data_IF_445325762115
#
_entry.id   IF_445325762115
#
_cell.length_a   1.000
_cell.length_b   1.000
_cell.length_c   1.000
_cell.angle_alpha   90.00
_cell.angle_beta   90.00
_cell.angle_gamma   90.00
#
_symmetry.space_group_name_H-M   'P 1'
#
loop_
_entity.id
_entity.type
_entity.pdbx_description
1 polymer ?
#
# COMPACT_ATOMS: atom_id res chain seq x y z
N UNK A 1 38.29 -58.39 12.77
CA UNK A 1 36.95 -58.05 11.57
C UNK A 1 36.04 -57.30 12.40
N UNK A 2 36.48 -55.63 12.41
CA UNK A 2 35.45 -54.92 13.31
C UNK A 2 34.22 -54.88 11.93
N UNK A 3 33.03 -55.58 12.09
CA UNK A 3 31.75 -54.99 11.56
C UNK A 3 31.35 -53.57 12.33
N UNK A 4 32.43 -52.17 11.46
CA UNK A 4 31.99 -51.10 11.36
C UNK A 4 29.99 -51.05 11.27
N UNK A 5 29.29 -51.84 11.49
CA UNK A 5 27.89 -51.31 11.53
C UNK A 5 27.52 -50.31 11.52
N UNK A 6 26.85 -49.45 10.04
CA UNK A 6 26.19 -48.13 10.01
C UNK A 6 25.44 -48.23 10.63
N UNK A 7 25.31 -46.83 11.60
CA UNK A 7 24.53 -46.60 13.01
C UNK A 7 23.30 -45.87 12.38
N UNK A 8 22.68 -46.72 11.24
CA UNK A 8 21.47 -46.18 10.76
C UNK A 8 21.07 -45.28 11.55
N UNK A 9 20.33 -43.64 11.53
CA UNK A 9 19.64 -42.78 12.68
C UNK A 9 18.72 -42.72 11.34
N UNK A 10 17.44 -43.17 11.73
CA UNK A 10 16.19 -42.56 11.29
C UNK A 10 16.11 -41.14 11.24
N UNK A 11 15.78 -40.49 9.90
CA UNK A 11 15.74 -39.03 10.21
C UNK A 11 14.69 -38.61 10.59
N UNK A 12 14.26 -37.74 11.34
CA UNK A 12 12.68 -36.88 12.30
C UNK A 12 11.67 -36.53 10.86
N UNK A 13 10.84 -37.44 11.27
CA UNK A 13 9.76 -36.71 10.05
C UNK A 13 9.22 -35.25 10.56
N UNK A 14 9.30 -34.55 11.64
CA UNK A 14 9.26 -33.56 12.33
C UNK A 14 9.93 -32.77 11.52
N UNK A 15 11.11 -32.94 11.14
CA UNK A 15 12.29 -31.82 11.14
C UNK A 15 12.30 -32.07 9.32
N UNK A 16 12.03 -33.09 8.86
CA UNK A 16 11.53 -32.81 6.85
C UNK A 16 10.54 -31.96 6.78
N UNK A 17 9.25 -32.42 7.69
CA UNK A 17 8.26 -31.03 7.54
C UNK A 17 8.40 -29.51 8.18
N UNK A 18 9.14 -29.35 9.05
CA UNK A 18 9.52 -28.09 8.68
C UNK A 18 10.42 -27.36 8.26
N UNK A 19 11.04 -28.31 7.38
CA UNK A 19 11.70 -27.80 6.53
C UNK A 19 11.25 -27.17 5.31
N UNK A 20 10.53 -28.42 4.97
CA UNK A 20 8.99 -28.07 4.19
C UNK A 20 8.49 -27.05 4.42
N UNK A 21 7.84 -26.75 5.33
CA UNK A 21 6.56 -25.58 6.03
C UNK A 21 7.80 -24.53 5.60
N UNK A 22 9.27 -24.36 5.94
CA UNK A 22 9.89 -23.24 6.08
C UNK A 22 10.85 -22.49 4.58
N UNK A 23 9.88 -23.46 3.28
CA UNK A 23 10.59 -23.06 1.88
C UNK A 23 9.12 -23.13 1.62
N UNK A 24 7.97 -23.36 2.11
CA UNK A 24 6.74 -23.10 1.78
C UNK A 24 6.21 -21.25 2.39
N UNK A 25 6.71 -21.10 3.23
CA UNK A 25 7.03 -19.50 3.83
C UNK A 25 7.46 -18.51 2.64
N UNK A 26 7.76 -19.02 2.06
CA UNK A 26 7.90 -18.07 0.77
C UNK A 26 6.60 -17.70 0.20
N UNK A 27 5.45 -18.40 0.43
CA UNK A 27 4.16 -17.98 -0.35
C UNK A 27 3.54 -16.65 0.65
N UNK A 28 4.00 -16.58 1.73
CA UNK A 28 3.42 -15.21 2.46
C UNK A 28 4.14 -14.35 1.63
N UNK A 29 5.03 -13.84 0.72
CA UNK A 29 5.28 -12.71 0.22
C UNK A 29 4.34 -12.86 -0.99
N UNK A 30 3.53 -13.50 -1.13
CA UNK A 30 2.56 -13.16 -2.75
C UNK A 30 1.23 -13.03 -1.96
N UNK A 31 0.81 -13.35 -0.99
CA UNK A 31 -0.42 -13.55 -0.18
C UNK A 31 -0.20 -12.96 0.78
N UNK A 32 -1.33 -11.87 1.38
CA UNK A 32 -1.43 -11.86 3.05
C UNK A 32 -2.01 -13.03 3.86
N UNK A 33 -2.92 -13.79 3.41
CA UNK A 33 -3.12 -15.13 3.87
C UNK A 33 -2.04 -16.20 3.65
N UNK A 34 -0.68 -15.89 3.43
CA UNK A 34 0.44 -16.74 3.42
C UNK A 34 1.05 -16.20 4.69
N UNK A 35 0.67 -15.48 5.45
CA UNK A 35 1.28 -15.46 6.84
C UNK A 35 1.16 -16.13 8.10
N UNK A 36 0.58 -16.78 8.09
CA UNK A 36 -0.12 -18.24 8.88
C UNK A 36 1.36 -19.31 8.73
N UNK A 37 1.32 -18.94 6.96
CA UNK A 37 2.40 -20.43 6.94
C UNK A 37 3.64 -20.65 8.13
N UNK A 38 4.40 -19.35 7.85
CA UNK A 38 5.70 -19.12 8.67
C UNK A 38 5.20 -19.27 10.01
N UNK A 39 4.07 -18.99 10.76
CA UNK A 39 4.05 -18.86 12.01
C UNK A 39 4.25 -20.63 12.25
N UNK A 40 3.51 -21.48 11.58
CA UNK A 40 3.05 -22.96 11.29
C UNK A 40 4.47 -23.52 11.54
N UNK A 41 5.51 -23.17 10.16
CA UNK A 41 6.65 -23.71 10.24
C UNK A 41 7.72 -23.55 11.04
N UNK A 42 7.82 -22.27 11.90
CA UNK A 42 8.20 -21.70 13.50
C UNK A 42 8.21 -22.82 14.36
N UNK A 43 6.34 -22.93 14.84
CA UNK A 43 6.19 -24.09 15.82
C UNK A 43 6.67 -25.65 15.26
N UNK A 44 6.53 -26.03 14.46
CA UNK A 44 6.76 -27.48 13.40
C UNK A 44 8.70 -27.67 13.66
N UNK A 45 9.15 -25.98 14.02
CA UNK A 45 10.69 -26.76 13.74
C UNK A 45 11.24 -26.02 15.19
N UNK A 46 10.42 -25.75 16.48
CA UNK A 46 10.49 -25.73 17.36
C UNK A 46 10.44 -27.32 18.33
N UNK A 47 9.27 -28.11 17.46
CA UNK A 47 8.65 -29.13 18.25
C UNK A 47 9.60 -29.82 17.39
N UNK A 48 9.94 -29.69 16.30
CA UNK A 48 10.97 -31.17 15.87
C UNK A 48 12.65 -31.04 16.58
N UNK A 49 13.00 -29.60 17.18
CA UNK A 49 14.14 -29.59 17.64
C UNK A 49 13.84 -29.87 18.95
N UNK A 50 12.81 -30.48 19.77
CA UNK A 50 12.60 -30.62 20.89
C UNK A 50 12.62 -32.09 20.78
N UNK A 51 12.13 -33.10 19.52
CA UNK A 51 12.12 -34.42 19.38
C UNK A 51 13.57 -34.82 19.16
N UNK A 52 14.73 -33.90 18.51
CA UNK A 52 15.83 -34.75 18.30
C UNK A 52 16.78 -34.03 19.04
N UNK A 53 16.59 -33.36 20.35
CA UNK A 53 17.26 -33.29 21.72
C UNK A 53 16.62 -33.79 22.84
N UNK A 54 15.80 -34.63 22.46
CA UNK A 54 15.57 -35.38 23.55
C UNK A 54 16.39 -36.35 23.99
N UNK A 55 17.06 -36.77 25.39
CA UNK A 55 17.64 -37.34 25.82
C UNK A 55 17.26 -39.29 25.57
N UNK A 56 18.26 -39.57 24.74
CA UNK A 56 18.23 -40.91 24.04
C UNK A 56 17.47 -41.11 22.37
N UNK A 57 17.05 -40.18 22.29
CA UNK A 57 16.46 -40.28 20.66
C UNK A 57 17.87 -40.25 20.13
N UNK A 58 18.01 -41.15 19.33
CA UNK A 58 18.83 -41.46 17.86
C UNK A 58 18.11 -40.92 16.89
N UNK A 59 17.53 -39.83 17.00
CA UNK A 59 17.40 -38.90 15.40
C UNK A 59 18.15 -38.73 14.68
N UNK A 60 18.51 -38.26 13.67
CA UNK A 60 19.22 -37.47 12.19
C UNK A 60 18.19 -36.51 12.29
N UNK A 61 18.87 -35.21 12.12
CA UNK A 61 18.08 -33.89 11.04
C UNK A 61 18.27 -32.48 11.64
N UNK A 62 18.21 -32.51 13.12
CA UNK A 62 18.83 -31.30 13.66
C UNK A 62 19.04 -30.35 12.85
N UNK A 63 19.99 -30.09 11.49
CA UNK A 63 20.16 -29.30 10.42
C UNK A 63 18.92 -28.81 9.87
N UNK A 64 18.36 -29.74 9.51
CA UNK A 64 17.18 -29.88 8.67
C UNK A 64 15.88 -28.88 9.58
N UNK A 65 15.59 -29.02 10.62
CA UNK A 65 14.58 -28.46 11.48
C UNK A 65 15.49 -26.69 11.84
N UNK A 66 16.63 -26.56 12.05
CA UNK A 66 17.48 -25.05 12.36
C UNK A 66 17.35 -24.66 10.72
N UNK A 67 17.00 -25.36 9.38
CA UNK A 67 17.11 -24.64 8.20
C UNK A 67 16.04 -23.69 8.02
N UNK A 68 14.46 -25.44 8.12
CA UNK A 68 13.59 -24.30 8.12
C UNK A 68 12.92 -23.40 8.99
N UNK A 69 13.23 -23.59 10.50
CA UNK A 69 13.46 -22.03 10.77
C UNK A 69 13.94 -21.24 10.47
N UNK A 70 14.91 -21.05 10.54
CA UNK A 70 15.88 -19.94 9.91
C UNK A 70 15.08 -18.91 8.66
N UNK A 71 14.60 -20.10 7.30
CA UNK A 71 13.69 -20.24 6.27
C UNK A 71 12.56 -19.57 6.89
N UNK A 72 11.85 -20.08 8.01
CA UNK A 72 10.17 -19.37 8.31
C UNK A 72 10.71 -17.79 8.93
N UNK A 73 11.65 -17.81 9.75
CA UNK A 73 11.67 -16.53 9.99
C UNK A 73 12.36 -15.30 9.34
N UNK A 74 13.37 -15.76 8.16
CA UNK A 74 13.58 -15.04 7.22
C UNK A 74 12.45 -14.66 6.04
N UNK A 75 11.91 -15.51 5.57
CA UNK A 75 10.57 -15.21 4.81
C UNK A 75 9.38 -14.31 5.76
N UNK A 76 9.10 -14.62 6.56
CA UNK A 76 8.17 -14.06 7.98
C UNK A 76 8.61 -12.57 7.59
N UNK A 77 9.75 -12.11 8.50
CA UNK A 77 10.46 -10.93 8.54
C UNK A 77 10.57 -10.35 7.31
N UNK A 78 10.90 -10.93 6.27
CA UNK A 78 10.67 -9.89 4.79
C UNK A 78 8.96 -9.72 4.51
N UNK A 79 8.42 -10.64 4.76
CA UNK A 79 7.38 -10.60 4.56
C UNK A 79 6.31 -9.32 5.24
N UNK A 80 6.84 -9.23 6.33
CA UNK A 80 6.19 -8.16 7.23
C UNK A 80 7.15 -7.24 6.71
N UNK A 81 8.20 -6.71 6.39
CA UNK A 81 9.24 -5.52 6.12
C UNK A 81 8.65 -4.67 5.23
N UNK A 82 8.24 -5.96 3.95
CA UNK A 82 7.35 -5.18 2.62
C UNK A 82 6.10 -5.08 3.04
N UNK A 83 5.38 -5.36 3.33
CA UNK A 83 3.84 -4.93 3.73
C UNK A 83 4.16 -3.65 4.52
N UNK A 84 4.79 -3.66 5.56
CA UNK A 84 4.99 -1.95 6.28
C UNK A 84 5.41 -1.12 5.65
N UNK A 85 6.68 -1.75 4.43
CA UNK A 85 7.16 -0.53 3.58
C UNK A 85 6.45 -0.02 3.10
N UNK A 86 5.46 -0.76 2.04
CA UNK A 86 4.65 -0.76 1.02
C UNK A 86 3.74 0.18 1.81
N UNK A 87 2.98 0.08 2.80
CA UNK A 87 1.86 0.76 3.17
C UNK A 87 2.76 2.08 3.50
N UNK A 88 3.61 2.49 4.21
CA UNK A 88 4.27 3.57 4.15
C UNK A 88 4.81 4.42 3.46
N UNK A 89 5.22 3.79 2.35
CA UNK A 89 5.58 4.40 1.19
C UNK A 89 4.47 5.44 0.20
N UNK A 90 3.36 4.27 -0.03
CA UNK A 90 1.80 4.77 -0.45
C UNK A 90 1.20 6.18 0.57
N UNK A 91 1.12 5.57 1.72
CA UNK A 91 0.67 6.75 2.31
C UNK A 91 1.03 8.00 2.21
N UNK A 92 2.23 8.30 2.16
CA UNK A 92 4.03 9.27 1.62
C UNK A 92 3.08 9.78 0.51
N UNK A 93 3.03 8.53 -0.61
CA UNK A 93 2.77 9.10 -1.90
C UNK A 93 0.99 9.92 -2.44
N UNK A 94 0.45 9.26 -1.71
CA UNK A 94 -1.03 9.83 -1.38
C UNK A 94 -0.91 11.44 -0.37
N UNK A 95 -0.35 11.35 0.49
CA UNK A 95 -0.34 12.55 1.30
C UNK A 95 0.66 13.78 0.65
N UNK A 96 1.46 13.09 -0.27
CA UNK A 96 2.13 14.30 -0.91
C UNK A 96 1.21 14.89 -2.39
N UNK A 97 0.41 14.18 -2.94
CA UNK A 97 -0.63 14.43 -4.21
C UNK A 97 -1.39 15.37 -3.61
N UNK A 98 -2.03 14.95 -1.85
CA UNK A 98 -3.16 15.52 -1.34
C UNK A 98 -2.51 17.09 -1.35
N UNK A 99 -1.41 16.83 -0.55
CA UNK A 99 -0.71 18.24 0.22
C UNK A 99 -0.65 19.06 -1.46
N UNK A 100 0.08 18.57 -2.50
CA UNK A 100 0.07 19.33 -3.75
C UNK A 100 -0.94 20.23 -3.92
N UNK A 101 -2.35 19.24 -4.51
CA UNK A 101 -3.67 19.67 -4.69
C UNK A 101 -3.86 20.74 -3.40
N UNK A 102 -3.45 20.78 -2.29
CA UNK A 102 -4.24 21.32 -1.29
C UNK A 102 -3.49 22.99 -1.50
N UNK A 103 -2.27 22.97 -2.04
CA UNK A 103 -1.50 24.01 -1.85
C UNK A 103 -1.69 24.94 -3.57
N UNK A 104 -1.76 24.09 -4.43
CA UNK A 104 -2.08 25.16 -5.69
C UNK A 104 -3.61 25.40 -5.52
N UNK A 105 -4.66 24.93 -4.97
CA UNK A 105 -5.75 25.64 -5.25
C UNK A 105 -5.56 26.94 -4.00
N UNK A 106 -4.99 26.87 -3.10
CA UNK A 106 -4.75 28.03 -2.36
C UNK A 106 -3.69 28.74 -2.73
N UNK A 107 -3.00 28.85 -3.08
CA UNK A 107 -2.20 29.74 -4.19
C UNK A 107 -3.11 30.46 -5.83
N UNK A 108 -4.15 29.57 -5.80
CA UNK A 108 -4.88 30.20 -7.24
C UNK A 108 -4.80 29.41 -8.47
N UNK A 109 -3.58 28.19 -8.16
CA UNK A 109 -3.04 27.77 -9.33
C UNK A 109 -3.45 26.55 -9.59
N UNK A 110 -4.99 27.21 -10.21
CA UNK A 110 -6.02 25.85 -10.34
C UNK A 110 -5.71 25.44 -11.73
N UNK A 111 -4.53 25.42 -12.83
CA UNK A 111 -4.17 24.14 -13.77
C UNK A 111 -3.74 23.23 -13.07
N UNK A 112 -2.74 23.79 -12.04
CA UNK A 112 -1.87 22.86 -11.47
C UNK A 112 -2.86 21.71 -10.47
N UNK A 113 -3.60 22.58 -9.79
CA UNK A 113 -4.82 21.28 -8.86
C UNK A 113 -5.37 20.46 -10.27
N UNK A 114 -5.70 20.85 -11.52
CA UNK A 114 -6.59 20.25 -12.23
C UNK A 114 -5.50 19.03 -12.84
N UNK A 115 -4.46 19.30 -12.95
CA UNK A 115 -3.36 18.71 -13.70
C UNK A 115 -3.24 17.36 -12.66
N UNK A 116 -3.41 17.62 -11.36
CA UNK A 116 -3.49 15.82 -10.59
C UNK A 116 -4.05 15.68 -10.16
N UNK A 117 -5.99 15.97 -10.91
CA UNK A 117 -7.20 15.17 -10.33
C UNK A 117 -6.88 13.80 -11.90
N UNK A 118 -7.57 13.30 -11.41
CA UNK A 118 -8.41 12.13 -12.29
C UNK A 118 -9.48 13.00 -13.15
N UNK A 119 -9.45 12.86 -14.01
CA UNK A 119 -10.46 13.28 -15.10
C UNK A 119 -11.77 13.44 -14.68
N UNK A 120 -12.36 12.19 -14.09
CA UNK A 120 -13.83 11.65 -13.45
C UNK A 120 -14.01 12.89 -12.15
N UNK A 121 -12.93 13.19 -11.78
CA UNK A 121 -12.94 14.29 -10.20
C UNK A 121 -13.45 15.57 -10.90
N UNK A 122 -12.83 15.85 -12.43
CA UNK A 122 -13.49 16.95 -13.11
C UNK A 122 -14.62 17.65 -13.58
N UNK A 123 -15.22 18.64 -13.58
CA UNK A 123 -16.15 19.04 -14.08
C UNK A 123 -17.07 18.22 -15.50
N UNK A 124 -17.67 18.16 -15.94
CA UNK A 124 -17.55 17.50 -17.24
C UNK A 124 -16.71 16.25 -17.96
N UNK A 125 -15.83 16.02 -16.52
CA UNK A 125 -15.14 14.80 -17.24
C UNK A 125 -15.76 13.46 -16.96
N UNK A 126 -16.52 13.10 -16.80
CA UNK A 126 -17.22 11.90 -16.98
C UNK A 126 -17.80 11.18 -18.19
N UNK A 127 -17.59 11.97 -19.07
CA UNK A 127 -17.80 11.52 -20.90
C UNK A 127 -16.51 10.61 -21.52
N UNK A 128 -16.51 9.20 -21.59
CA UNK A 128 -15.32 8.61 -22.04
C UNK A 128 -15.70 8.52 -23.98
N UNK A 129 -16.32 9.43 -24.24
CA UNK A 129 -16.09 9.73 -25.93
C UNK A 129 -15.30 11.25 -26.33
N UNK A 130 -14.79 11.30 -25.58
CA UNK A 130 -13.88 12.93 -25.74
C UNK A 130 -12.52 11.92 -26.21
N UNK A 131 -12.42 12.17 -27.96
CA UNK A 131 -11.24 11.32 -28.77
C UNK A 131 -9.83 11.34 -28.08
N UNK A 132 -9.34 10.53 -27.79
CA UNK A 132 -8.21 10.62 -26.84
C UNK A 132 -7.30 11.11 -28.20
N UNK A 133 -7.03 12.48 -28.15
CA UNK A 133 -5.58 13.38 -28.98
C UNK A 133 -6.48 14.54 -29.67
N UNK A 134 -7.67 14.82 -29.04
CA UNK A 134 -8.19 16.53 -29.58
C UNK A 134 -7.59 17.32 -29.03
N UNK A 135 -7.23 18.26 -29.50
CA UNK A 135 -6.63 19.59 -28.41
C UNK A 135 -7.05 20.42 -28.08
N UNK A 136 -7.72 20.52 -26.50
CA UNK A 136 -8.79 21.13 -25.84
C UNK A 136 -8.76 22.31 -26.62
N UNK A 137 -9.51 22.67 -26.71
CA UNK A 137 -9.48 24.73 -27.43
C UNK A 137 -9.22 25.65 -26.09
N UNK A 138 -9.05 26.50 -26.21
CA UNK A 138 -8.10 27.23 -24.96
C UNK A 138 -9.64 27.64 -23.99
N UNK A 139 -10.71 28.35 -24.91
CA UNK A 139 -11.76 28.76 -24.29
C UNK A 139 -12.26 27.40 -23.42
N UNK A 140 -12.63 25.74 -24.14
CA UNK A 140 -12.54 24.99 -22.96
C UNK A 140 -11.90 24.51 -22.02
N UNK A 141 -10.60 24.90 -22.28
CA UNK A 141 -9.63 24.92 -20.87
C UNK A 141 -10.31 25.64 -19.77
N UNK A 142 -10.15 27.16 -20.16
CA UNK A 142 -10.69 28.45 -19.09
C UNK A 142 -12.26 28.38 -18.75
N UNK A 143 -13.09 27.47 -19.57
CA UNK A 143 -14.41 27.16 -19.26
C UNK A 143 -14.42 26.26 -17.57
N UNK A 144 -13.86 25.38 -18.02
CA UNK A 144 -13.23 23.66 -17.28
C UNK A 144 -12.57 24.76 -15.92
N UNK A 145 -11.61 25.33 -15.83
CA UNK A 145 -10.98 26.19 -14.49
C UNK A 145 -11.72 27.21 -14.08
N UNK A 146 -12.92 27.72 -14.47
CA UNK A 146 -13.98 28.52 -14.08
C UNK A 146 -15.15 27.30 -13.08
N UNK A 147 -15.28 26.33 -14.14
CA UNK A 147 -16.26 25.51 -13.53
C UNK A 147 -15.24 24.75 -12.22
N UNK A 148 -14.23 24.40 -12.06
CA UNK A 148 -13.84 23.68 -11.15
C UNK A 148 -13.51 24.80 -10.06
N UNK A 149 -13.30 26.18 -10.40
CA UNK A 149 -13.50 27.43 -9.06
C UNK A 149 -14.92 27.39 -8.52
N UNK A 150 -15.55 26.90 -9.13
CA UNK A 150 -16.90 26.84 -8.25
C UNK A 150 -17.06 25.93 -7.17
N UNK A 151 -16.78 25.16 -7.36
CA UNK A 151 -16.68 23.46 -6.43
C UNK A 151 -16.61 24.25 -4.82
N UNK A 152 -17.44 23.25 -3.79
CA UNK A 152 -17.16 24.07 -2.38
C UNK A 152 -16.06 23.73 -2.37
N UNK A 153 -15.71 22.53 -2.09
CA UNK A 153 -14.21 22.26 -1.06
C UNK A 153 -13.05 23.14 -2.12
N UNK A 154 -12.96 23.47 -3.58
CA UNK A 154 -12.03 24.01 -3.73
C UNK A 154 -12.25 25.49 -3.45
N UNK A 155 -13.60 26.66 -3.45
CA UNK A 155 -13.95 27.65 -2.58
C UNK A 155 -13.58 27.72 -0.90
N UNK A 156 -13.67 26.62 -0.33
CA UNK A 156 -13.63 26.53 1.09
C UNK A 156 -12.08 26.84 1.31
N UNK A 157 -10.77 25.55 0.23
CA UNK A 157 -9.73 25.84 0.14
C UNK A 157 -9.30 27.27 -0.17
N UNK A 158 -9.77 28.18 -0.79
CA UNK A 158 -9.14 29.45 -1.29
C UNK A 158 -9.43 30.49 0.21
N UNK A 159 -10.69 30.05 0.51
CA UNK A 159 -11.07 30.63 2.12
C UNK A 159 -9.83 30.33 3.53
N UNK A 160 -9.23 29.36 3.00
CA UNK A 160 -7.77 28.91 4.03
C UNK A 160 -6.37 29.67 3.35
N UNK A 161 -6.56 30.46 2.91
CA UNK A 161 -5.04 31.22 2.04
C UNK A 161 -3.99 31.63 2.97
N UNK A 162 -4.37 31.71 4.43
CA UNK A 162 -3.96 32.55 5.61
C UNK A 162 -2.49 30.95 6.14
N UNK A 163 -3.79 30.10 6.46
CA UNK A 163 -2.79 29.03 6.78
C UNK A 163 -3.22 27.53 6.44
N UNK A 164 -1.97 26.87 6.17
CA UNK A 164 -2.51 24.96 5.97
C UNK A 164 -3.42 24.54 6.78
N UNK A 165 -4.52 24.24 6.00
CA UNK A 165 -5.38 23.05 7.16
C UNK A 165 -4.06 21.80 6.82
N UNK A 166 -4.33 20.98 8.32
CA UNK A 166 -3.73 20.03 8.41
C UNK A 166 -4.54 18.25 7.98
N UNK A 167 -3.83 17.96 7.67
CA UNK A 167 -3.89 16.63 7.31
C UNK A 167 -4.19 15.52 8.70
N UNK A 168 -5.56 14.92 8.70
CA UNK A 168 -6.07 15.02 10.07
C UNK A 168 -5.39 12.88 10.21
N UNK A 169 -5.89 12.57 8.75
CA UNK A 169 -5.70 11.16 8.92
C UNK A 169 -5.73 10.94 7.57
N UNK A 170 -4.92 9.72 7.21
CA UNK A 170 -4.79 9.17 6.10
C UNK A 170 -5.17 7.21 6.23
N UNK A 171 -6.43 6.99 5.34
CA UNK A 171 -6.41 5.63 5.57
C UNK A 171 -7.16 4.99 4.38
N UNK A 172 -6.78 3.52 3.85
CA UNK A 172 -7.42 3.19 2.34
C UNK A 172 -9.12 3.73 2.69
N UNK A 173 -9.19 3.67 1.22
CA UNK A 173 -10.47 3.44 0.53
C UNK A 173 -11.01 2.41 0.30
N UNK A 174 -12.54 2.65 1.61
CA UNK A 174 -13.40 1.54 1.03
C UNK A 174 -13.93 1.09 -0.17
N UNK A 175 -13.81 2.11 -1.27
CA UNK A 175 -14.78 2.02 -2.18
C UNK A 175 -13.89 1.82 -3.50
N UNK A 176 -12.59 2.10 -4.09
CA UNK A 176 -11.62 2.20 -4.82
C UNK A 176 -10.29 1.25 -4.39
N UNK A 177 -10.17 0.61 -5.53
CA UNK A 177 -9.48 -0.32 -5.33
C UNK A 177 -7.73 0.60 -5.28
N UNK A 178 -7.16 -0.18 -4.61
CA UNK A 178 -5.48 0.78 -3.88
C UNK A 178 -5.38 2.15 -3.65
N UNK A 179 -7.28 2.71 -3.80
CA UNK A 179 -7.35 4.35 -3.39
C UNK A 179 -7.06 4.68 -1.71
N UNK A 180 -6.88 6.04 -1.10
CA UNK A 180 -6.17 6.24 -0.41
C UNK A 180 -7.30 7.54 -0.02
N UNK A 181 -7.95 7.68 1.03
CA UNK A 181 -8.63 8.66 1.86
C UNK A 181 -7.48 9.58 2.45
N UNK A 182 -7.32 10.76 2.37
CA UNK A 182 -6.32 11.57 3.12
C UNK A 182 -7.66 12.71 3.26
N UNK A 183 -7.57 13.02 5.03
CA UNK A 183 -8.97 14.05 4.87
C UNK A 183 -8.02 14.94 6.15
N UNK A 184 -8.42 16.19 5.48
CA UNK A 184 -7.64 17.56 6.18
C UNK A 184 -8.42 18.31 6.95
N UNK A 185 -8.31 18.87 8.27
CA UNK A 185 -9.24 19.20 8.87
C UNK A 185 -8.71 21.16 8.51
N UNK A 186 -9.91 21.95 8.46
CA UNK A 186 -10.14 23.30 8.22
C UNK A 186 -9.98 24.23 9.75
N UNK A 187 -9.79 23.92 10.47
CA UNK A 187 -10.02 24.34 12.12
C UNK A 187 -9.27 25.25 12.37
N UNK A 188 -7.84 25.15 11.45
CA UNK A 188 -6.89 26.56 11.39
C UNK A 188 -7.36 27.88 10.39
N UNK A 189 -8.36 27.22 9.55
CA UNK A 189 -9.04 28.38 8.99
C UNK A 189 -10.60 29.07 9.49
N UNK A 190 -10.26 28.72 10.73
CA UNK A 190 -11.53 29.32 11.50
C UNK A 190 -12.78 28.23 10.85
N UNK A 191 -12.56 27.19 10.75
CA UNK A 191 -14.28 26.11 10.26
C UNK A 191 -13.95 25.22 11.05
N UNK A 192 -14.19 24.65 12.25
CA UNK A 192 -13.30 24.01 13.10
C UNK A 192 -13.94 22.30 12.73
N UNK A 193 -15.37 22.67 12.06
CA UNK A 193 -16.33 21.76 12.26
C UNK A 193 -16.34 21.10 10.68
N UNK A 194 -15.67 21.64 10.32
CA UNK A 194 -14.83 21.33 8.46
C UNK A 194 -13.90 20.09 8.21
N UNK A 195 -13.99 19.21 7.70
CA UNK A 195 -13.03 18.54 7.10
C UNK A 195 -13.30 18.31 5.28
N UNK A 196 -11.82 18.82 4.68
CA UNK A 196 -11.51 18.20 3.44
C UNK A 196 -11.61 17.22 3.30
N UNK A 197 -11.97 16.28 2.40
CA UNK A 197 -11.93 14.50 2.07
C UNK A 197 -11.59 14.66 1.13
N UNK A 198 -10.37 13.98 0.61
CA UNK A 198 -9.52 13.47 -0.80
C UNK A 198 -9.53 12.43 -0.69
N UNK A 199 -10.00 11.90 -1.90
CA UNK A 199 -9.36 10.18 -2.42
C UNK A 199 -8.46 10.56 -3.54
N UNK A 200 -7.53 9.62 -2.88
CA UNK A 200 -6.14 9.76 -3.85
C UNK A 200 -6.03 8.33 -4.43
N UNK A 201 -5.75 8.08 -5.45
CA UNK A 201 -5.26 6.64 -6.25
C UNK A 201 -4.49 6.58 -6.88
N UNK A 202 -3.87 5.68 -7.45
CA UNK A 202 -2.78 5.38 -8.54
C UNK A 202 -4.06 4.94 -10.08
N UNK A 203 -2.88 5.83 -10.78
CA UNK A 203 -3.66 5.73 -12.60
C UNK A 203 -2.32 4.95 -13.08
N UNK A 204 -2.87 3.82 -13.40
CA UNK A 204 -1.62 3.12 -14.37
C UNK A 204 -1.67 3.36 -16.11
N UNK A 205 -1.06 4.12 -16.28
CA UNK A 205 -0.50 4.77 -17.41
C UNK A 205 0.41 4.02 -18.49
N UNK A 206 -0.13 3.53 -19.47
CA UNK A 206 0.67 2.56 -20.19
C UNK A 206 1.35 3.62 -21.17
N UNK A 207 2.86 3.35 -20.89
CA UNK A 207 3.87 4.53 -21.82
C UNK A 207 4.34 3.50 -22.58
N UNK A 208 5.22 4.25 -23.58
CA UNK A 208 6.25 3.14 -24.67
C UNK A 208 7.15 3.05 -23.66
N UNK A 209 7.42 3.09 -22.47
CA UNK A 209 8.49 2.66 -21.61
C UNK A 209 8.42 2.19 -20.67
N UNK A 210 6.73 1.14 -20.26
CA UNK A 210 6.27 0.65 -19.77
C UNK A 210 5.74 1.51 -18.55
N UNK A 211 4.39 0.67 -17.85
CA UNK A 211 3.53 0.78 -16.83
C UNK A 211 4.01 2.19 -16.27
N UNK A 212 4.30 3.10 -16.03
CA UNK A 212 4.08 4.38 -15.11
C UNK A 212 2.83 4.63 -14.59
N UNK A 213 3.03 4.32 -12.72
CA UNK A 213 2.31 4.29 -11.94
C UNK A 213 2.51 6.29 -11.77
N UNK A 214 0.93 7.03 -11.92
CA UNK A 214 0.63 7.96 -11.89
C UNK A 214 -0.32 8.28 -10.53
N UNK A 215 -0.01 9.02 -9.30
CA UNK A 215 -1.23 9.34 -8.43
C UNK A 215 -1.88 10.51 -8.48
N UNK A 216 -3.17 10.71 -8.56
CA UNK A 216 -4.19 11.31 -8.90
C UNK A 216 -5.10 11.48 -7.93
N UNK A 217 -5.96 12.99 -7.74
CA UNK A 217 -7.15 12.96 -7.15
C UNK A 217 -8.08 12.12 -7.88
N UNK A 218 -9.12 11.64 -6.91
CA UNK A 218 -9.97 10.76 -7.34
C UNK A 218 -11.40 11.45 -7.48
N UNK A 219 -11.63 12.09 -6.20
CA UNK A 219 -12.46 12.39 -5.71
C UNK A 219 -12.31 13.45 -4.06
N UNK A 220 -13.01 14.44 -4.17
CA UNK A 220 -12.67 15.52 -3.20
C UNK A 220 -14.40 16.23 -2.93
N UNK A 221 -14.21 16.00 -1.21
CA UNK A 221 -15.35 16.59 -1.06
C UNK A 221 -15.10 17.26 0.65
N UNK A 222 -15.86 18.31 1.12
CA UNK A 222 -16.04 19.22 1.98
C UNK A 222 -16.97 18.68 3.01
N UNK A 223 -16.69 18.03 3.88
CA UNK A 223 -17.29 17.25 4.89
C UNK A 223 -17.65 18.01 6.29
N UNK A 224 -18.54 18.28 7.43
CA UNK A 224 -19.09 18.98 8.57
C UNK A 224 -19.40 18.10 9.48
#
# INVERSE_FOLDING_TARGET
MDETGCDYRPVSKLAVAALVAGVLSALALVNPIGWVIPLVAVGLAVAALFDVNRPGAAKAGGWAAVAGLALAIGFGAQAVTSAVVSRWLVERRAAAVARHWIDAVRAGRLADAMSVCAPRALPGGGEPHAHPGAPASPAAATDREAAFATLAAVRGMKACAAQPPRVTSIAPADDTEGGWVVVASLAACGRPEESLRLVVAPDRVQRQGGPMERWLVTGFTLER
#
